data_IF_285427330507
#
_entry.id   IF_285427330507
#
_cell.length_a   1.000
_cell.length_b   1.000
_cell.length_c   1.000
_cell.angle_alpha   90.00
_cell.angle_beta   90.00
_cell.angle_gamma   90.00
#
_symmetry.space_group_name_H-M   'P 1'
#
loop_
_entity.id
_entity.type
_entity.pdbx_description
1 polymer ?
#
# COMPACT_ATOMS: atom_id res chain seq x y z
N UNK A 1 -16.92 -37.70 50.40
CA UNK A 1 -16.73 -38.20 48.81
C UNK A 1 -16.53 -37.15 48.18
N UNK A 2 -15.56 -36.33 47.73
CA UNK A 2 -14.76 -35.44 47.16
C UNK A 2 -15.08 -35.80 45.93
N UNK A 3 -15.70 -35.23 44.72
CA UNK A 3 -15.51 -35.08 43.10
C UNK A 3 -15.63 -33.70 42.75
N UNK A 4 -15.05 -32.87 42.91
CA UNK A 4 -14.93 -31.54 41.73
C UNK A 4 -13.99 -31.94 40.49
N UNK A 5 -15.07 -32.15 39.59
CA UNK A 5 -14.28 -32.22 38.21
C UNK A 5 -13.73 -30.76 37.60
N UNK A 6 -12.42 -30.66 37.29
CA UNK A 6 -11.63 -29.29 36.90
C UNK A 6 -11.45 -29.72 35.56
N UNK A 7 -12.49 -29.19 34.44
CA UNK A 7 -12.30 -29.02 33.26
C UNK A 7 -11.29 -28.21 32.89
N UNK A 8 -10.23 -28.71 32.48
CA UNK A 8 -8.71 -28.10 31.90
C UNK A 8 -9.03 -27.43 30.82
N UNK A 9 -9.54 -26.36 30.08
CA UNK A 9 -9.72 -25.46 28.97
C UNK A 9 -7.62 -25.72 28.66
N UNK A 10 -7.87 -26.51 27.77
CA UNK A 10 -6.18 -26.43 26.82
C UNK A 10 -6.85 -25.49 25.58
N UNK A 11 -6.07 -24.10 25.68
CA UNK A 11 -6.40 -22.82 24.61
C UNK A 11 -4.98 -23.68 23.90
N UNK A 12 -5.22 -24.12 22.64
CA UNK A 12 -4.47 -24.37 22.06
C UNK A 12 -4.32 -22.81 20.98
N UNK A 13 -3.09 -21.79 21.20
CA UNK A 13 -2.55 -21.41 20.15
C UNK A 13 -2.13 -21.26 19.47
N UNK A 14 -2.94 -21.66 18.29
CA UNK A 14 -2.76 -22.09 16.56
C UNK A 14 -2.08 -20.40 16.59
N UNK A 15 -1.19 -20.29 16.33
CA UNK A 15 -0.16 -19.22 15.23
C UNK A 15 -0.74 -18.86 14.41
N UNK A 16 -2.01 -18.45 13.88
CA UNK A 16 -2.01 -17.83 12.49
C UNK A 16 -1.48 -17.65 11.89
N UNK A 17 -0.33 -17.48 10.97
CA UNK A 17 0.52 -16.96 10.56
C UNK A 17 0.34 -15.50 10.04
N UNK A 18 -0.10 -14.28 10.92
CA UNK A 18 -0.91 -12.80 10.46
C UNK A 18 0.44 -12.34 9.28
N UNK A 19 -0.41 -12.59 8.45
CA UNK A 19 -0.41 -11.50 7.47
C UNK A 19 -0.57 -10.34 7.85
N UNK A 20 0.55 -9.28 7.33
CA UNK A 20 0.76 -8.13 8.09
C UNK A 20 0.83 -6.84 6.97
N UNK A 21 0.16 -5.68 7.53
CA UNK A 21 0.23 -4.85 6.41
C UNK A 21 1.02 -3.43 7.55
N UNK A 22 2.38 -2.35 6.92
CA UNK A 22 2.25 -1.43 7.48
C UNK A 22 2.22 -0.39 6.66
N UNK A 23 1.84 1.01 7.06
CA UNK A 23 1.64 2.59 6.42
C UNK A 23 2.33 3.64 7.00
N UNK A 24 3.38 4.24 6.43
CA UNK A 24 4.11 5.10 7.09
C UNK A 24 4.07 6.40 6.40
N UNK A 25 4.05 7.38 6.74
CA UNK A 25 4.46 9.13 6.35
C UNK A 25 5.26 9.62 7.38
N UNK A 26 6.39 10.52 7.14
CA UNK A 26 7.72 10.83 7.68
C UNK A 26 7.89 9.86 8.82
N UNK A 27 8.18 8.63 8.48
CA UNK A 27 8.61 7.95 9.50
C UNK A 27 7.98 7.27 10.47
N UNK A 28 6.42 7.82 10.40
CA UNK A 28 5.38 7.33 11.48
C UNK A 28 4.38 6.81 11.19
N UNK A 29 4.27 5.19 12.12
CA UNK A 29 3.49 4.06 11.22
C UNK A 29 1.85 4.93 11.28
N UNK A 30 1.29 4.97 10.36
CA UNK A 30 0.07 5.57 10.20
C UNK A 30 -0.77 5.90 9.00
N UNK A 31 -1.33 5.85 8.61
CA UNK A 31 -2.27 6.05 7.27
C UNK A 31 -3.52 7.65 7.59
N UNK A 32 -2.63 8.93 8.09
CA UNK A 32 -3.12 10.07 7.99
C UNK A 32 -3.24 10.41 6.69
N UNK A 33 -4.20 11.69 7.09
CA UNK A 33 -3.90 12.49 4.97
C UNK A 33 -3.02 13.29 5.29
N UNK A 34 -1.84 13.58 4.05
CA UNK A 34 -0.84 14.37 3.63
C UNK A 34 -0.69 15.95 4.18
N UNK A 35 -0.25 16.60 4.61
CA UNK A 35 0.26 17.71 4.80
C UNK A 35 0.97 18.21 3.78
N UNK A 36 1.29 19.72 3.77
CA UNK A 36 2.65 19.86 3.02
C UNK A 36 4.03 20.10 3.76
N UNK A 37 4.11 19.56 5.04
CA UNK A 37 5.29 19.50 5.73
C UNK A 37 5.79 18.11 5.56
N UNK A 38 5.00 17.24 4.69
CA UNK A 38 5.62 15.83 4.60
C UNK A 38 6.56 15.93 3.46
N UNK A 39 6.70 17.05 2.25
CA UNK A 39 6.95 17.02 1.16
C UNK A 39 8.57 17.78 1.27
N UNK A 40 9.21 17.03 2.09
CA UNK A 40 10.56 17.72 2.73
C UNK A 40 11.54 17.52 1.31
N UNK A 41 11.50 16.52 0.55
CA UNK A 41 12.68 16.41 -0.81
C UNK A 41 12.63 17.99 -1.22
N UNK A 42 13.89 17.33 -2.41
CA UNK A 42 15.07 18.63 -3.35
C UNK A 42 13.94 18.90 -4.09
N UNK A 43 13.36 19.81 -4.46
CA UNK A 43 12.90 20.16 -5.81
C UNK A 43 13.35 19.83 -7.07
N UNK A 44 13.12 19.13 -7.98
CA UNK A 44 13.17 19.12 -9.22
C UNK A 44 13.09 20.59 -9.82
N UNK A 45 13.61 21.82 -10.02
CA UNK A 45 13.89 22.69 -10.46
C UNK A 45 13.58 22.71 -12.05
N UNK A 46 13.81 21.71 -12.62
CA UNK A 46 13.58 21.47 -14.20
C UNK A 46 12.07 21.09 -14.66
N UNK A 47 11.58 20.03 -13.57
CA UNK A 47 9.97 19.88 -13.81
C UNK A 47 8.96 20.85 -14.23
N UNK A 48 8.01 20.74 -14.99
CA UNK A 48 7.15 21.43 -15.12
C UNK A 48 6.00 21.62 -13.92
N UNK A 49 5.82 20.64 -13.27
CA UNK A 49 5.53 20.72 -12.27
C UNK A 49 5.51 21.36 -11.12
N UNK A 50 3.99 21.14 -10.21
CA UNK A 50 4.31 22.19 -9.18
C UNK A 50 4.88 21.37 -8.21
N UNK A 51 4.41 20.27 -7.90
CA UNK A 51 4.51 19.14 -6.97
C UNK A 51 4.74 17.91 -7.30
N UNK A 52 5.13 16.55 -6.40
CA UNK A 52 5.44 15.53 -6.79
C UNK A 52 5.30 14.54 -5.69
N UNK A 53 4.61 13.69 -5.59
CA UNK A 53 4.64 12.37 -4.62
C UNK A 53 5.45 11.15 -4.81
N UNK A 54 5.90 10.87 -4.18
CA UNK A 54 6.91 9.48 -4.56
C UNK A 54 6.57 8.62 -2.92
N UNK A 55 6.49 7.72 -3.19
CA UNK A 55 5.48 6.54 -2.31
C UNK A 55 7.09 5.03 -2.88
N UNK A 56 7.36 4.12 -1.80
CA UNK A 56 8.00 3.65 -2.03
C UNK A 56 6.91 2.42 -1.62
N UNK A 57 7.17 0.58 -2.06
CA UNK A 57 6.62 -0.49 -1.87
C UNK A 57 7.68 -1.27 -1.82
N UNK A 58 7.56 -1.95 -0.68
CA UNK A 58 8.12 -3.54 -0.43
C UNK A 58 7.20 -4.78 0.23
N UNK A 59 7.88 -5.72 -0.06
CA UNK A 59 7.11 -6.86 0.81
C UNK A 59 8.63 -7.69 1.48
N UNK A 60 8.18 -8.52 2.46
CA UNK A 60 9.05 -9.15 3.36
C UNK A 60 8.18 -10.41 4.00
N UNK A 61 8.66 -11.46 4.12
CA UNK A 61 8.06 -12.62 5.17
C UNK A 61 9.73 -13.37 6.03
N UNK A 62 9.07 -13.76 7.00
CA UNK A 62 9.81 -14.39 8.04
C UNK A 62 10.61 -15.74 7.42
N UNK A 63 9.79 -16.44 6.68
CA UNK A 63 10.37 -18.16 6.36
C UNK A 63 9.56 -18.32 5.43
N UNK A 64 9.57 -19.51 4.81
CA UNK A 64 9.06 -20.32 4.14
C UNK A 64 8.80 -21.69 4.33
N UNK A 65 7.32 -22.30 4.41
CA UNK A 65 7.20 -23.47 4.45
C UNK A 65 6.80 -24.32 3.23
N UNK A 66 7.23 -25.73 3.12
CA UNK A 66 6.89 -26.41 2.21
C UNK A 66 5.72 -28.17 2.50
N UNK A 67 4.55 -27.58 2.10
CA UNK A 67 3.65 -28.84 2.55
C UNK A 67 3.84 -29.50 1.07
N UNK A 68 4.34 -30.55 0.60
CA UNK A 68 4.37 -31.65 -0.55
C UNK A 68 4.54 -30.34 -1.44
N UNK A 69 4.62 -30.00 -2.58
CA UNK A 69 4.11 -29.21 -3.57
C UNK A 69 3.94 -27.48 -3.35
N UNK A 70 3.62 -27.30 -2.55
CA UNK A 70 2.84 -26.11 -1.99
C UNK A 70 4.25 -25.20 -0.95
N UNK A 71 4.33 -24.23 -2.04
CA UNK A 71 5.35 -23.00 -0.77
C UNK A 71 3.87 -22.41 -0.01
N UNK A 72 4.28 -22.08 1.44
CA UNK A 72 3.51 -20.97 2.26
C UNK A 72 4.46 -19.99 3.03
N UNK A 73 4.47 -18.90 2.64
CA UNK A 73 4.84 -17.64 3.10
C UNK A 73 4.28 -17.48 4.77
N UNK A 74 5.46 -16.75 5.35
CA UNK A 74 5.13 -17.05 6.79
C UNK A 74 5.25 -15.72 7.41
N UNK A 75 4.57 -15.17 8.11
CA UNK A 75 5.26 -13.80 8.57
C UNK A 75 5.31 -12.88 7.12
N UNK A 76 4.16 -12.80 6.20
CA UNK A 76 3.97 -11.92 5.41
C UNK A 76 3.82 -10.00 5.54
N UNK A 77 4.73 -9.26 5.55
CA UNK A 77 4.48 -8.35 5.89
C UNK A 77 4.44 -6.98 4.42
N UNK A 78 3.46 -6.34 4.19
CA UNK A 78 3.82 -5.24 3.01
C UNK A 78 3.89 -3.99 3.28
N UNK A 79 4.98 -3.67 3.44
CA UNK A 79 4.99 -2.20 3.61
C UNK A 79 4.67 -0.81 2.75
N UNK A 80 3.81 -0.35 2.58
CA UNK A 80 4.04 1.33 1.64
C UNK A 80 4.39 2.34 3.05
N UNK A 81 5.22 3.43 2.06
CA UNK A 81 5.52 4.43 2.68
C UNK A 81 5.32 5.88 1.57
N UNK A 82 4.65 6.90 2.48
CA UNK A 82 5.27 8.00 1.56
C UNK A 82 6.65 8.65 2.12
N UNK A 83 7.36 8.95 0.56
CA UNK A 83 9.06 9.07 0.66
C UNK A 83 9.02 10.52 0.87
N UNK A 84 9.05 11.05 2.16
CA UNK A 84 9.13 12.54 2.47
C UNK A 84 10.49 13.01 1.84
N UNK A 85 11.37 12.37 1.48
CA UNK A 85 12.79 12.91 1.41
C UNK A 85 12.86 13.10 -0.68
N UNK A 86 11.52 12.57 -1.33
CA UNK A 86 11.60 12.32 -2.65
C UNK A 86 10.46 12.90 -3.14
N UNK A 87 9.89 13.04 -2.31
CA UNK A 87 8.23 13.89 -2.41
C UNK A 87 8.83 15.80 -2.05
N UNK A 88 8.11 16.94 -3.15
CA UNK A 88 8.71 17.90 -3.12
C UNK A 88 7.64 18.76 -3.50
N UNK A 89 7.07 19.97 -3.03
CA UNK A 89 6.52 21.14 -3.74
C UNK A 89 7.53 22.73 -3.98
N UNK A 90 7.25 23.11 -5.04
CA UNK A 90 7.75 24.36 -5.57
C UNK A 90 7.05 25.48 -4.47
N UNK A 91 8.14 26.11 -4.03
CA UNK A 91 8.04 27.23 -2.65
C UNK A 91 6.74 27.98 -3.76
N UNK A 92 5.61 28.41 -2.75
CA UNK A 92 4.69 29.11 -3.60
C UNK A 92 3.32 28.53 -4.50
N UNK A 93 3.36 27.37 -4.57
CA UNK A 93 2.77 26.68 -5.18
C UNK A 93 1.74 25.59 -4.72
N UNK A 94 1.62 25.96 -3.50
CA UNK A 94 1.17 25.25 -2.38
C UNK A 94 -0.64 25.58 -1.96
N UNK A 95 -1.22 24.76 -2.09
CA UNK A 95 -3.09 24.99 -2.13
C UNK A 95 -3.74 23.65 -1.86
N UNK A 96 -4.73 24.18 -1.28
CA UNK A 96 -5.39 22.97 -0.84
C UNK A 96 -5.52 21.51 -2.09
N UNK A 97 -6.57 22.04 -3.06
CA UNK A 97 -6.61 21.55 -4.58
C UNK A 97 -4.88 20.37 -4.92
N UNK A 98 -4.03 21.13 -4.63
CA UNK A 98 -3.01 20.43 -5.68
C UNK A 98 -2.56 19.72 -4.14
N UNK A 99 -2.88 19.81 -3.12
CA UNK A 99 -2.86 18.79 -2.07
C UNK A 99 -3.62 17.80 -2.26
N UNK A 100 -5.07 17.68 -2.59
CA UNK A 100 -5.39 16.99 -2.71
C UNK A 100 -5.36 15.78 -3.90
N UNK A 101 -4.38 16.52 -4.79
CA UNK A 101 -4.34 15.57 -5.93
C UNK A 101 -2.95 14.80 -5.48
N UNK A 102 -2.57 15.34 -4.91
CA UNK A 102 -0.75 14.62 -4.54
C UNK A 102 -1.50 14.01 -3.63
N UNK A 103 -2.34 13.73 -2.86
CA UNK A 103 -2.93 12.79 -1.59
C UNK A 103 -3.54 11.75 -2.72
N UNK A 104 -4.41 11.65 -4.02
CA UNK A 104 -4.74 11.14 -4.57
C UNK A 104 -3.23 9.91 -4.85
N UNK A 105 -2.31 10.49 -5.53
CA UNK A 105 -1.22 9.51 -5.76
C UNK A 105 -0.84 8.40 -4.96
N UNK A 106 -0.92 9.33 -3.13
CA UNK A 106 -0.88 8.06 -2.35
C UNK A 106 -1.82 7.50 -2.15
N UNK A 107 -2.85 7.51 -2.77
CA UNK A 107 -4.33 6.44 -2.32
C UNK A 107 -4.28 5.64 -3.32
N UNK A 108 -3.59 5.69 -4.29
CA UNK A 108 -3.08 5.00 -5.44
C UNK A 108 -1.95 3.59 -4.65
N UNK A 109 -0.96 4.63 -4.11
CA UNK A 109 0.09 3.37 -3.51
C UNK A 109 -1.26 2.34 -2.36
N UNK A 110 -1.61 2.73 -1.88
CA UNK A 110 -2.73 2.48 -0.51
C UNK A 110 -3.25 1.93 -1.62
N UNK A 111 -4.24 1.75 -2.63
CA UNK A 111 -4.48 0.78 -3.51
C UNK A 111 -3.58 -0.47 -3.97
N UNK A 112 -2.64 0.29 -4.13
CA UNK A 112 -1.29 -1.30 -4.46
C UNK A 112 -1.09 -2.19 -3.21
N UNK A 113 -0.94 -1.50 -2.45
CA UNK A 113 -0.81 -2.30 -0.91
C UNK A 113 -2.01 -3.04 -0.60
N UNK A 114 -3.09 -2.90 -1.00
CA UNK A 114 -4.56 -3.74 -0.29
C UNK A 114 -4.53 -4.96 -1.75
N UNK A 115 -4.14 -4.28 -2.51
CA UNK A 115 -4.55 -5.12 -4.23
C UNK A 115 -3.22 -6.29 -3.83
N UNK A 116 -1.89 -5.98 -3.25
CA UNK A 116 -1.00 -7.15 -3.99
C UNK A 116 -0.99 -8.09 -2.36
N UNK A 117 -1.39 -7.58 -1.60
CA UNK A 117 -1.98 -8.26 0.09
C UNK A 117 -3.06 -9.58 -0.19
N UNK A 118 -4.02 -9.02 -0.89
CA UNK A 118 -5.68 -10.15 -1.33
C UNK A 118 -4.56 -10.89 -2.99
N UNK A 119 -3.68 -10.78 -3.79
CA UNK A 119 -2.93 -11.15 -4.57
C UNK A 119 -2.07 -12.26 -3.58
N UNK A 120 -1.51 -12.02 -2.94
CA UNK A 120 -0.65 -12.84 -2.01
C UNK A 120 -1.34 -13.72 -1.12
N UNK A 121 -2.60 -13.42 -0.59
CA UNK A 121 -3.28 -14.01 -0.09
C UNK A 121 -4.35 -15.34 -0.57
N UNK A 122 -4.57 -14.53 -2.01
CA UNK A 122 -5.30 -15.58 -2.89
C UNK A 122 -4.28 -16.55 -3.97
N UNK A 123 -3.26 -16.25 -3.81
CA UNK A 123 -2.42 -17.19 -4.73
C UNK A 123 -1.85 -18.47 -3.94
N UNK A 124 -1.73 -19.29 -4.30
CA UNK A 124 -1.13 -20.77 -4.15
C UNK A 124 0.34 -20.45 -5.10
N UNK A 125 1.17 -20.70 -3.88
CA UNK A 125 2.98 -20.93 -4.34
C UNK A 125 3.07 -22.44 -4.88
N UNK A 126 3.66 -23.02 -5.79
CA UNK A 126 4.40 -24.04 -5.62
C UNK A 126 5.78 -23.97 -5.48
N UNK A 127 6.22 -25.14 -5.01
CA UNK A 127 7.89 -25.28 -5.20
C UNK A 127 8.77 -24.90 -6.05
N UNK A 128 8.00 -25.58 -7.30
CA UNK A 128 8.77 -25.11 -8.82
C UNK A 128 8.67 -23.59 -9.08
N UNK A 129 8.14 -22.91 -8.49
CA UNK A 129 7.41 -21.23 -9.27
C UNK A 129 8.19 -20.43 -8.17
N UNK A 130 8.38 -21.05 -6.97
CA UNK A 130 7.94 -20.08 -5.70
C UNK A 130 9.55 -18.99 -5.81
N UNK A 131 10.31 -19.52 -6.10
CA UNK A 131 11.58 -18.62 -6.42
C UNK A 131 11.35 -16.90 -7.61
N UNK A 132 10.49 -17.09 -8.35
CA UNK A 132 10.27 -16.65 -8.81
C UNK A 132 8.88 -15.50 -8.95
N UNK A 133 7.68 -16.74 -8.42
CA UNK A 133 6.16 -16.47 -8.21
C UNK A 133 6.37 -14.80 -7.74
N UNK A 134 6.31 -14.65 -6.41
CA UNK A 134 6.26 -13.83 -5.78
C UNK A 134 7.09 -12.43 -6.03
N UNK A 135 8.29 -12.34 -6.65
CA UNK A 135 8.82 -10.93 -7.25
C UNK A 135 8.25 -10.36 -8.52
N UNK A 136 7.34 -11.44 -9.27
CA UNK A 136 6.92 -11.52 -10.72
C UNK A 136 5.59 -10.80 -9.92
N UNK A 137 4.78 -11.09 -9.18
CA UNK A 137 3.67 -10.89 -8.93
C UNK A 137 3.49 -9.11 -7.48
N UNK A 138 4.86 -9.08 -7.27
CA UNK A 138 4.53 -7.53 -6.29
C UNK A 138 5.25 -6.54 -7.69
N UNK A 139 6.00 -7.06 -9.28
CA UNK A 139 5.91 -6.27 -9.68
C UNK A 139 5.17 -5.53 -10.77
N UNK A 140 4.08 -6.99 -10.89
CA UNK A 140 2.86 -6.67 -11.67
C UNK A 140 1.83 -5.44 -11.52
N UNK A 141 1.80 -5.77 -9.96
CA UNK A 141 1.11 -4.92 -8.98
C UNK A 141 1.62 -3.44 -9.03
N UNK A 142 2.99 -3.48 -9.12
CA UNK A 142 3.56 -2.11 -9.14
C UNK A 142 3.08 -1.65 -10.50
N UNK A 143 3.76 -2.39 -11.74
CA UNK A 143 3.37 -1.46 -12.61
C UNK A 143 1.38 -1.24 -13.00
N UNK A 144 0.95 -1.94 -12.81
CA UNK A 144 -0.54 -1.23 -12.53
C UNK A 144 -0.61 -0.51 -12.26
N UNK A 145 -0.46 -0.37 -10.63
CA UNK A 145 -0.72 1.00 -10.08
C UNK A 145 0.19 1.92 -10.52
N UNK A 146 1.36 2.09 -10.96
CA UNK A 146 2.17 2.91 -11.92
C UNK A 146 1.29 3.43 -13.00
N UNK A 147 0.82 2.89 -14.07
CA UNK A 147 -0.21 3.38 -15.01
C UNK A 147 -1.60 4.16 -14.32
N UNK A 148 -1.72 3.50 -13.42
CA UNK A 148 -2.99 4.27 -12.60
C UNK A 148 -2.98 5.66 -12.29
N UNK A 149 -1.60 5.87 -12.05
CA UNK A 149 -1.14 7.19 -11.45
C UNK A 149 -1.18 7.98 -12.23
N UNK A 150 -0.35 7.63 -13.76
CA UNK A 150 -0.22 7.98 -14.89
C UNK A 150 -1.67 8.55 -15.76
N UNK A 151 -2.74 7.41 -15.72
CA UNK A 151 -4.08 7.82 -16.00
C UNK A 151 -4.57 9.08 -15.24
N UNK A 152 -4.32 8.90 -14.21
CA UNK A 152 -5.00 9.87 -12.84
C UNK A 152 -4.04 11.29 -13.41
N UNK A 153 -2.96 11.32 -13.44
CA UNK A 153 -2.35 12.64 -13.91
C UNK A 153 -2.55 13.16 -15.41
N UNK A 154 -2.94 12.40 -16.40
CA UNK A 154 -3.70 12.78 -17.37
C UNK A 154 -5.11 12.96 -17.43
N UNK A 155 -5.53 12.54 -16.43
CA UNK A 155 -7.27 12.87 -16.65
C UNK A 155 -7.46 13.95 -15.56
N UNK A 156 -6.77 14.50 -14.96
CA UNK A 156 -7.18 15.33 -14.15
C UNK A 156 -6.47 17.11 -14.46
N UNK A 157 -5.39 16.58 -15.30
CA UNK A 157 -4.28 17.90 -15.86
C UNK A 157 -3.81 18.22 -14.77
N UNK A 158 -3.02 17.20 -13.97
CA UNK A 158 -1.69 17.52 -13.24
C UNK A 158 -2.83 18.37 -12.15
N UNK A 159 -4.05 17.77 -11.50
CA UNK A 159 -4.51 18.59 -10.62
C UNK A 159 -5.81 20.18 -10.97
N UNK A 160 -5.88 20.30 -12.59
CA UNK A 160 -6.11 21.53 -13.42
C UNK A 160 -7.32 21.62 -13.26
N UNK A 161 -7.99 19.64 -13.20
CA UNK A 161 -9.37 19.53 -14.07
C UNK A 161 -10.28 19.35 -12.74
N UNK A 162 -10.61 20.41 -11.62
CA UNK A 162 -11.60 19.48 -10.91
C UNK A 162 -12.45 18.63 -10.66
N UNK A 163 -13.50 18.77 -11.89
CA UNK A 163 -14.69 17.81 -12.22
C UNK A 163 -14.45 16.16 -12.60
N UNK A 164 -12.62 16.40 -13.00
CA UNK A 164 -11.98 14.92 -13.52
C UNK A 164 -11.36 14.38 -11.79
N UNK A 165 -11.00 15.73 -10.97
CA UNK A 165 -10.61 15.44 -9.70
C UNK A 165 -11.28 14.38 -8.83
N UNK A 166 -12.44 16.01 -8.99
CA UNK A 166 -13.38 14.87 -7.97
C UNK A 166 -14.26 13.64 -8.46
N UNK A 167 -14.47 13.08 -9.54
CA UNK A 167 -14.61 11.73 -9.98
C UNK A 167 -13.68 10.70 -9.36
N UNK A 168 -12.35 10.99 -9.51
CA UNK A 168 -11.31 10.67 -9.08
C UNK A 168 -11.00 10.39 -7.61
N UNK A 169 -11.74 11.17 -6.56
CA UNK A 169 -11.94 11.28 -5.42
C UNK A 169 -13.02 10.22 -4.96
N UNK A 170 -13.74 10.12 -5.45
CA UNK A 170 -14.78 9.33 -5.43
C UNK A 170 -14.70 8.07 -5.47
N UNK A 171 -14.18 7.87 -6.53
CA UNK A 171 -13.36 6.67 -7.22
C UNK A 171 -12.77 5.89 -5.81
N UNK A 172 -11.13 6.53 -5.68
CA UNK A 172 -10.38 6.56 -4.75
C UNK A 172 -11.07 6.03 -3.23
N UNK A 173 -11.83 6.83 -2.99
CA UNK A 173 -12.33 6.29 -1.45
C UNK A 173 -13.23 5.02 -1.68
N UNK A 174 -14.28 4.63 -2.39
CA UNK A 174 -14.97 3.58 -2.99
C UNK A 174 -13.87 2.20 -2.91
N UNK A 175 -12.74 2.32 -3.51
CA UNK A 175 -12.15 1.29 -3.95
C UNK A 175 -11.16 1.33 -2.36
N UNK A 176 -10.61 1.76 -1.51
CA UNK A 176 -10.08 1.74 -0.46
C UNK A 176 -11.12 1.27 0.90
N UNK A 177 -12.76 2.05 0.40
CA UNK A 177 -13.56 1.00 1.51
C UNK A 177 -13.95 -0.05 1.16
N UNK A 178 -14.04 -0.60 0.33
CA UNK A 178 -14.48 -1.92 -0.46
C UNK A 178 -12.74 -2.91 -0.07
N UNK A 179 -12.00 -2.54 0.35
CA UNK A 179 -10.99 -2.95 0.43
C UNK A 179 -10.45 -3.48 1.52
N UNK A 180 -11.31 -2.70 2.64
CA UNK A 180 -11.06 -3.03 3.82
C UNK A 180 -12.51 -3.52 5.11
N UNK A 181 -13.44 -3.61 4.05
CA UNK A 181 -14.85 -4.74 4.55
C UNK A 181 -14.98 -6.36 4.27
N UNK A 182 -13.57 -6.75 3.52
CA UNK A 182 -13.60 -8.08 2.78
C UNK A 182 -12.02 -8.70 3.64
#
# INVERSE_FOLDING_TARGET
MNSKHAILFFFVLISIGTHGQEVFINGTQGNRRLTWEDFAGQVDKRSAFAAFTWWDMNYRYSSVQFNGDTAILMGLMIKLEFNSNRSWIKKGKESDNLLIHEQGHFDIGLLCLLDLMRTFDSTIFFRSDFATKPGLLFRTSLEKYQALSLKYDAETDHSKNQRRQIKWDLFLNNELQRSVRK
#
